data_IF_506198745544
#
_entry.id   IF_506198745544
#
_cell.length_a   1.000
_cell.length_b   1.000
_cell.length_c   1.000
_cell.angle_alpha   90.00
_cell.angle_beta   90.00
_cell.angle_gamma   90.00
#
_symmetry.space_group_name_H-M   'P 1'
#
loop_
_entity.id
_entity.type
_entity.pdbx_description
1 polymer ?
#
# COMPACT_ATOMS: atom_id res chain seq x y z
N UNK A 1 4.06 13.27 -22.80
CA UNK A 1 5.41 13.04 -22.67
C UNK A 1 6.58 13.45 -21.59
N UNK A 2 6.01 14.60 -20.22
CA UNK A 2 6.58 14.80 -19.27
C UNK A 2 6.20 13.70 -18.30
N UNK A 3 5.37 13.14 -18.30
CA UNK A 3 4.62 12.17 -17.30
C UNK A 3 5.45 10.31 -17.86
N UNK A 4 5.82 10.31 -18.88
CA UNK A 4 6.43 9.09 -19.44
C UNK A 4 8.13 9.35 -18.64
N UNK A 5 8.67 10.48 -19.20
CA UNK A 5 10.12 10.84 -18.77
C UNK A 5 9.96 10.98 -17.17
N UNK A 6 9.19 11.09 -16.60
CA UNK A 6 8.96 10.70 -15.13
C UNK A 6 9.29 9.65 -14.61
N UNK A 7 8.18 9.17 -15.10
CA UNK A 7 8.16 7.41 -14.58
C UNK A 7 9.47 7.13 -14.89
N UNK A 8 9.92 6.97 -15.93
CA UNK A 8 11.43 6.70 -16.11
C UNK A 8 12.04 7.12 -15.52
N UNK A 9 12.73 8.14 -14.96
CA UNK A 9 13.37 8.76 -14.22
C UNK A 9 13.23 8.12 -12.52
N UNK A 10 11.97 7.66 -12.48
CA UNK A 10 11.99 7.33 -11.06
C UNK A 10 12.16 6.04 -11.21
N UNK A 11 12.42 5.63 -12.41
CA UNK A 11 13.39 4.24 -12.51
C UNK A 11 14.46 4.18 -12.24
N UNK A 12 14.49 4.84 -13.13
CA UNK A 12 16.25 5.24 -12.75
C UNK A 12 16.95 5.01 -12.06
N UNK A 13 16.23 6.31 -11.22
CA UNK A 13 16.87 6.35 -9.30
C UNK A 13 17.36 4.90 -8.51
N UNK A 14 16.59 4.12 -8.40
CA UNK A 14 16.46 2.87 -8.38
C UNK A 14 17.15 1.91 -8.44
N UNK A 15 17.95 1.93 -9.96
CA UNK A 15 18.55 0.98 -10.58
C UNK A 15 19.96 0.33 -10.68
N UNK A 16 20.61 0.96 -9.35
CA UNK A 16 22.17 1.02 -9.76
C UNK A 16 22.47 0.62 -8.46
N UNK A 17 22.19 0.37 -7.14
CA UNK A 17 22.49 0.23 -6.26
C UNK A 17 21.52 -0.65 -5.25
N UNK A 18 21.97 -1.53 -4.62
CA UNK A 18 20.83 -2.37 -3.19
C UNK A 18 20.74 -1.36 -2.62
N UNK A 19 19.38 -0.90 -2.67
CA UNK A 19 19.12 -0.03 -1.61
C UNK A 19 19.57 -0.92 -0.03
N UNK A 20 20.41 -0.65 0.71
CA UNK A 20 19.98 -1.20 2.34
C UNK A 20 18.72 -0.80 2.57
N UNK A 21 17.99 -2.19 2.68
CA UNK A 21 16.18 -1.63 3.32
C UNK A 21 16.95 -1.79 4.95
N UNK A 22 15.94 -1.16 5.88
CA UNK A 22 15.95 -0.42 7.16
C UNK A 22 16.78 -1.57 7.95
N UNK A 23 17.42 -1.35 8.65
CA UNK A 23 18.24 -2.30 9.25
C UNK A 23 17.85 -1.43 11.16
N UNK A 24 17.51 0.00 11.16
CA UNK A 24 17.01 -0.03 12.32
C UNK A 24 15.81 1.08 12.18
N UNK A 25 15.12 0.86 13.40
CA UNK A 25 14.02 1.78 13.68
C UNK A 25 13.82 3.19 13.07
N UNK A 26 15.11 3.82 13.39
CA UNK A 26 15.40 5.01 12.87
C UNK A 26 15.75 5.78 11.38
N UNK A 27 16.21 4.19 10.91
CA UNK A 27 16.13 4.10 9.35
C UNK A 27 15.07 4.10 9.08
N UNK A 28 14.34 3.03 9.17
CA UNK A 28 12.57 2.87 9.07
C UNK A 28 11.76 4.32 9.25
N UNK A 29 11.85 4.66 10.37
CA UNK A 29 10.84 5.83 10.20
C UNK A 29 11.32 7.27 9.18
N UNK A 30 13.20 6.99 8.97
CA UNK A 30 13.25 7.93 7.77
C UNK A 30 13.13 7.48 6.72
N UNK A 31 13.04 6.73 6.34
CA UNK A 31 12.30 5.67 4.94
C UNK A 31 11.17 6.43 4.41
N UNK A 32 10.15 5.95 5.65
CA UNK A 32 8.73 6.32 5.18
C UNK A 32 7.97 7.56 5.28
N UNK A 33 9.07 8.59 5.94
CA UNK A 33 8.78 10.01 6.03
C UNK A 33 8.90 10.35 5.03
N UNK A 34 10.60 10.02 4.66
CA UNK A 34 10.88 10.61 3.32
C UNK A 34 10.54 10.08 2.03
N UNK A 35 9.85 8.85 1.55
CA UNK A 35 9.01 8.50 1.28
C UNK A 35 7.74 9.18 0.88
N UNK A 36 6.98 8.70 1.51
CA UNK A 36 5.76 10.29 1.94
C UNK A 36 5.91 11.40 1.43
N UNK A 37 6.96 12.10 2.11
CA UNK A 37 7.42 13.31 1.40
C UNK A 37 7.75 13.46 -0.22
N UNK A 38 8.48 12.65 -0.79
CA UNK A 38 8.57 12.63 -1.83
C UNK A 38 7.68 12.41 -2.63
N UNK A 39 6.72 11.38 -2.50
CA UNK A 39 6.03 11.13 -3.19
C UNK A 39 4.31 11.94 -3.44
N UNK A 40 4.12 12.62 -2.14
CA UNK A 40 3.51 13.67 -1.92
C UNK A 40 3.29 15.04 -2.13
N UNK A 41 4.92 15.51 -2.38
CA UNK A 41 5.82 16.43 -3.05
C UNK A 41 5.60 16.48 -4.75
N UNK A 42 5.77 15.70 -5.40
CA UNK A 42 5.65 15.06 -6.64
C UNK A 42 4.41 14.79 -7.29
N UNK A 43 3.48 14.54 -6.47
CA UNK A 43 2.01 14.46 -6.42
C UNK A 43 1.42 15.50 -6.64
N UNK A 44 1.68 16.40 -5.72
CA UNK A 44 1.07 18.31 -5.46
C UNK A 44 1.65 18.96 -6.88
N UNK A 45 2.99 18.52 -7.11
CA UNK A 45 3.20 19.49 -8.67
C UNK A 45 2.55 18.87 -9.73
N UNK A 46 2.53 17.77 -9.69
CA UNK A 46 1.79 17.14 -10.38
C UNK A 46 0.57 18.00 -11.08
N UNK A 47 -0.15 18.07 -9.77
CA UNK A 47 -1.73 18.47 -9.38
C UNK A 47 -2.00 19.82 -9.11
N UNK A 48 -1.02 20.48 -9.41
CA UNK A 48 -1.03 22.30 -9.56
C UNK A 48 -2.16 22.29 -9.84
N UNK A 49 -2.08 23.54 -9.36
CA UNK A 49 -3.46 24.79 -10.12
C UNK A 49 -2.90 25.52 -10.92
N UNK A 50 -3.17 26.32 -12.00
CA UNK A 50 -2.92 27.62 -12.66
C UNK A 50 -2.41 28.54 -11.96
N UNK A 51 -1.45 29.02 -11.81
CA UNK A 51 -1.00 30.54 -11.12
C UNK A 51 -0.28 30.23 -9.79
N UNK A 52 -0.53 28.92 -9.28
CA UNK A 52 -0.02 28.51 -8.03
C UNK A 52 1.89 28.49 -8.34
N UNK A 53 2.37 28.61 -7.50
CA UNK A 53 3.85 28.93 -7.12
C UNK A 53 4.79 27.42 -7.18
N UNK A 54 5.41 26.70 -8.30
CA UNK A 54 5.94 25.25 -7.98
C UNK A 54 6.34 24.77 -6.78
N UNK A 55 6.98 25.92 -6.54
CA UNK A 55 8.23 25.02 -5.45
C UNK A 55 7.24 25.25 -3.83
N UNK A 56 6.60 25.86 -3.84
CA UNK A 56 5.62 26.12 -3.11
C UNK A 56 4.55 25.36 -2.77
N UNK A 57 4.04 24.33 -3.68
CA UNK A 57 3.05 23.68 -3.50
C UNK A 57 4.17 22.08 -3.73
N UNK A 58 4.87 22.18 -3.68
CA UNK A 58 5.82 21.21 -3.77
C UNK A 58 6.35 20.88 -2.56
N UNK A 59 7.21 22.19 -1.71
CA UNK A 59 7.39 21.99 -0.45
C UNK A 59 5.52 21.71 0.47
N UNK A 60 5.01 22.41 0.35
CA UNK A 60 3.73 21.94 0.96
C UNK A 60 3.25 20.47 0.94
N UNK A 61 3.20 19.91 -0.51
CA UNK A 61 3.26 18.49 -0.27
C UNK A 61 3.63 17.77 0.24
N UNK A 62 5.25 17.94 0.55
CA UNK A 62 6.43 17.51 1.07
C UNK A 62 6.11 16.98 2.89
N UNK A 63 5.88 18.68 2.86
CA UNK A 63 5.75 18.83 4.57
C UNK A 63 4.14 17.68 4.99
N UNK A 64 3.09 17.94 4.16
CA UNK A 64 2.67 16.52 4.47
C UNK A 64 2.30 15.75 4.79
N UNK A 65 3.08 14.86 3.13
CA UNK A 65 3.49 13.77 3.02
C UNK A 65 4.24 13.07 4.27
N UNK A 66 5.45 14.08 4.24
CA UNK A 66 6.06 14.02 5.86
C UNK A 66 5.50 13.42 7.09
N UNK A 67 4.17 13.83 7.55
CA UNK A 67 3.41 13.98 8.28
C UNK A 67 2.30 12.67 8.58
N UNK A 68 2.37 11.65 7.06
CA UNK A 68 1.36 11.18 6.62
C UNK A 68 2.45 9.95 6.78
N UNK A 69 3.66 9.77 6.05
CA UNK A 69 4.79 8.75 5.92
C UNK A 69 5.09 8.48 7.78
N UNK A 70 5.00 9.26 8.54
CA UNK A 70 5.08 8.84 10.11
C UNK A 70 4.24 8.41 10.90
N UNK A 71 2.85 8.63 10.15
CA UNK A 71 1.59 7.66 10.81
C UNK A 71 2.00 6.20 10.04
N UNK A 72 2.37 6.37 8.90
CA UNK A 72 2.57 4.45 8.29
C UNK A 72 3.81 4.17 9.10
N UNK A 73 4.99 4.69 9.19
CA UNK A 73 5.49 4.27 10.35
C UNK A 73 4.99 4.12 11.31
N UNK A 74 4.35 4.78 12.11
CA UNK A 74 3.82 3.96 13.21
C UNK A 74 2.78 3.06 13.47
N UNK A 75 2.02 2.74 12.12
CA UNK A 75 1.21 1.54 11.70
C UNK A 75 1.78 0.36 11.69
N UNK A 76 3.09 0.55 10.84
CA UNK A 76 3.99 -0.84 10.88
C UNK A 76 4.58 -0.89 12.20
N UNK A 77 4.85 -0.07 12.88
CA UNK A 77 5.41 -0.70 14.69
C UNK A 77 4.36 -1.41 15.55
N UNK A 78 3.21 -0.85 15.21
CA UNK A 78 2.26 -1.66 16.03
C UNK A 78 1.46 -2.91 15.11
N UNK A 79 1.64 -3.26 13.87
CA UNK A 79 1.92 -4.32 12.80
C UNK A 79 2.54 -5.14 13.92
N UNK A 80 4.02 -4.40 14.30
CA UNK A 80 5.47 -5.61 15.09
C UNK A 80 5.15 -5.71 16.68
N UNK A 81 3.96 -4.94 17.01
CA UNK A 81 3.89 -5.23 18.51
C UNK A 81 2.49 -6.28 18.59
N UNK A 82 1.86 -6.10 17.47
CA UNK A 82 0.74 -7.46 16.75
C UNK A 82 1.27 -8.84 17.03
N UNK A 83 2.44 -8.75 16.21
CA UNK A 83 3.31 -10.20 15.54
C UNK A 83 3.94 -10.32 16.89
N UNK A 84 4.39 -9.71 17.93
CA UNK A 84 5.14 -10.02 19.39
C UNK A 84 3.97 -10.33 20.23
N UNK A 85 2.87 -10.09 20.46
CA UNK A 85 1.66 -10.33 21.36
C UNK A 85 0.13 -10.67 21.22
N UNK A 86 0.15 -10.66 20.01
CA UNK A 86 -1.42 -11.64 19.24
C UNK A 86 -1.94 -10.93 19.64
N UNK A 87 -2.61 -9.55 20.20
CA UNK A 87 -2.97 -8.86 20.55
C UNK A 87 -4.19 -8.47 19.29
N UNK A 88 -5.09 -8.32 18.85
CA UNK A 88 -6.22 -8.29 17.27
C UNK A 88 -6.21 -6.32 17.60
N UNK A 89 -6.03 -6.22 19.15
CA UNK A 89 -6.16 -4.62 18.94
C UNK A 89 -4.92 -4.07 18.44
N UNK A 90 -3.95 -4.26 18.10
CA UNK A 90 -2.51 -3.91 17.75
C UNK A 90 -3.09 -4.35 16.18
N UNK A 91 -3.39 -5.12 15.76
CA UNK A 91 -3.63 -5.27 14.71
C UNK A 91 -4.75 -3.81 13.28
N UNK A 92 -5.86 -4.09 14.39
CA UNK A 92 -6.83 -2.88 14.11
C UNK A 92 -6.02 -1.39 14.60
N UNK A 93 -5.69 -1.18 15.63
CA UNK A 93 -4.88 -0.16 15.37
C UNK A 93 -4.01 0.43 14.52
N UNK A 94 -3.15 -0.88 13.93
CA UNK A 94 -2.49 -0.62 12.58
C UNK A 94 -2.97 -0.35 11.87
N UNK A 95 -4.00 -1.13 11.03
CA UNK A 95 -4.76 -0.85 10.09
C UNK A 95 -5.33 0.71 9.65
N UNK A 96 -6.22 1.33 10.95
CA UNK A 96 -6.96 2.66 11.54
C UNK A 96 -5.44 3.69 11.32
N UNK A 97 -4.54 3.44 11.42
CA UNK A 97 -3.02 4.46 11.89
C UNK A 97 -2.46 4.54 10.08
N UNK A 98 -2.24 3.26 9.56
CA UNK A 98 -2.53 2.72 8.04
C UNK A 98 -3.27 3.96 7.07
N UNK A 99 -4.30 3.47 7.12
CA UNK A 99 -5.47 4.05 6.40
C UNK A 99 -5.31 5.80 6.71
N UNK A 100 -5.25 6.45 8.13
CA UNK A 100 -4.87 7.68 8.20
C UNK A 100 -4.10 8.59 7.52
N UNK A 101 -2.42 7.64 7.75
CA UNK A 101 -1.46 8.00 6.94
C UNK A 101 -1.43 7.99 5.40
N UNK A 102 -1.98 7.29 4.98
CA UNK A 102 -1.89 6.88 3.32
C UNK A 102 -3.31 7.94 3.37
N UNK A 103 -4.57 8.30 3.49
CA UNK A 103 -5.27 9.15 3.35
C UNK A 103 -4.44 10.92 3.54
N UNK A 104 -3.76 11.19 4.45
CA UNK A 104 -2.56 12.22 4.54
C UNK A 104 -1.93 12.29 3.26
N UNK A 105 -1.26 11.07 2.73
CA UNK A 105 -0.45 10.77 1.98
C UNK A 105 -0.68 11.34 0.30
N UNK A 106 -1.88 10.54 -0.23
CA UNK A 106 -3.02 10.83 -0.91
C UNK A 106 -3.71 12.18 -1.13
N UNK A 107 -3.82 13.07 -0.31
CA UNK A 107 -4.51 14.51 -0.36
C UNK A 107 -3.82 15.47 -0.63
N UNK A 108 -2.16 15.17 0.06
CA UNK A 108 -1.26 15.80 -0.38
C UNK A 108 -0.88 15.67 -1.67
N UNK A 109 -0.75 14.16 -2.16
CA UNK A 109 -0.39 14.16 -3.58
C UNK A 109 -1.50 14.63 -4.32
N UNK A 110 -2.53 14.88 -4.30
CA UNK A 110 -3.47 15.26 -4.99
C UNK A 110 -3.83 17.29 -4.65
N UNK A 111 -2.74 17.38 -4.08
CA UNK A 111 -2.91 19.08 -3.78
C UNK A 111 -4.03 19.79 -3.34
N UNK A 112 -4.85 18.72 -2.59
CA UNK A 112 -6.05 19.21 -2.16
C UNK A 112 -5.60 19.46 -0.83
N UNK A 113 -6.70 20.42 -0.06
CA UNK A 113 -6.49 20.63 1.59
C UNK A 113 -6.70 19.40 2.42
N UNK A 114 -5.83 19.85 3.75
CA UNK A 114 -5.55 18.49 4.44
C UNK A 114 -6.80 17.79 4.83
N UNK A 115 -6.85 16.65 5.51
CA UNK A 115 -8.71 16.29 5.76
C UNK A 115 -9.41 16.19 5.07
N UNK A 116 -9.13 15.98 3.97
CA UNK A 116 -9.96 16.28 2.62
C UNK A 116 -11.26 14.90 2.14
N UNK A 117 -10.13 14.08 2.36
CA UNK A 117 -10.88 12.86 2.08
C UNK A 117 -9.97 11.93 3.20
N UNK A 118 -10.55 11.17 3.97
CA UNK A 118 -10.23 10.38 4.28
C UNK A 118 -10.52 9.01 3.69
N UNK A 119 -9.84 7.74 3.64
CA UNK A 119 -10.20 6.28 2.77
C UNK A 119 -9.83 5.42 4.35
N UNK A 120 -10.47 3.93 4.44
CA UNK A 120 -10.11 2.96 4.98
C UNK A 120 -10.20 1.71 4.26
N UNK A 121 -9.59 0.98 3.08
CA UNK A 121 -9.95 -0.08 2.45
C UNK A 121 -10.12 -1.55 3.87
N UNK A 122 -11.07 -2.17 3.60
CA UNK A 122 -11.41 -3.62 3.74
C UNK A 122 -11.26 -4.86 2.69
N UNK A 123 -10.04 -5.14 2.42
CA UNK A 123 -9.84 -6.27 1.21
C UNK A 123 -10.53 -5.53 -0.09
N UNK A 124 -11.08 -5.76 -0.48
CA UNK A 124 -12.01 -4.96 -2.20
C UNK A 124 -12.73 -3.63 -1.82
N UNK A 125 -13.15 -3.57 -0.68
CA UNK A 125 -13.89 -2.04 -0.55
C UNK A 125 -13.11 -1.22 0.04
N UNK A 126 -13.33 0.09 -0.21
CA UNK A 126 -13.18 1.25 -0.15
C UNK A 126 -13.98 1.82 0.25
N UNK A 127 -13.85 2.40 1.88
CA UNK A 127 -15.10 3.36 2.33
C UNK A 127 -14.12 4.74 2.41
N UNK A 128 -14.62 5.76 1.61
CA UNK A 128 -14.17 7.49 1.33
C UNK A 128 -14.90 8.41 2.37
N UNK A 129 -14.70 8.58 3.36
CA UNK A 129 -15.09 9.62 3.97
C UNK A 129 -14.41 10.68 3.69
N UNK A 130 -15.14 12.54 2.49
CA UNK A 130 -15.22 13.25 2.17
C UNK A 130 -15.75 14.76 2.62
N UNK A 131 -14.69 15.74 3.43
CA UNK A 131 -15.46 16.55 4.10
C UNK A 131 -15.02 17.93 3.15
N UNK A 132 -14.66 18.17 2.27
CA UNK A 132 -14.10 19.62 1.41
C UNK A 132 -15.50 20.58 1.14
N UNK A 133 -16.78 20.03 1.19
CA UNK A 133 -17.83 20.93 1.37
C UNK A 133 -19.41 20.50 1.95
N UNK A 134 -19.10 19.38 2.08
CA UNK A 134 -20.26 18.08 2.79
C UNK A 134 -19.60 16.68 3.44
N UNK A 135 -19.67 16.20 4.93
CA UNK A 135 -19.76 15.46 4.94
C UNK A 135 -20.54 13.91 4.06
N UNK A 136 -19.87 13.16 3.05
CA UNK A 136 -20.13 12.63 2.38
C UNK A 136 -19.45 11.37 2.66
N UNK A 137 -20.19 10.11 3.18
CA UNK A 137 -19.92 8.98 2.87
C UNK A 137 -19.65 8.06 1.27
N UNK A 138 -18.81 7.54 0.59
CA UNK A 138 -18.63 6.93 -0.52
C UNK A 138 -18.09 5.48 -0.31
N UNK A 139 -18.50 4.45 -1.03
CA UNK A 139 -18.01 3.11 -1.10
C UNK A 139 -17.93 3.18 -2.34
N UNK A 140 -16.83 2.53 -2.81
CA UNK A 140 -16.22 1.80 -3.85
C UNK A 140 -15.52 0.51 -4.09
N UNK A 141 -15.26 0.06 -4.99
CA UNK A 141 -14.57 -1.36 -5.24
C UNK A 141 -13.11 -1.40 -6.05
N UNK A 142 -12.49 -1.81 -5.49
CA UNK A 142 -11.05 -1.70 -5.52
C UNK A 142 -11.01 -3.43 -6.77
N UNK A 143 -10.65 -3.01 -8.22
CA UNK A 143 -11.06 -4.26 -8.81
C UNK A 143 -9.86 -5.11 -8.93
N UNK A 144 -8.56 -5.11 -8.45
CA UNK A 144 -7.73 -5.69 -8.42
C UNK A 144 -7.19 -6.24 -6.96
N UNK A 145 -7.60 -5.40 -5.85
CA UNK A 145 -7.65 -6.15 -5.08
C UNK A 145 -9.68 -7.19 -5.13
N UNK A 146 -10.37 -7.13 -5.66
CA UNK A 146 -11.84 -7.53 -5.60
C UNK A 146 -10.78 -9.06 -6.18
N UNK A 147 -10.21 -9.34 -7.43
CA UNK A 147 -9.62 -10.29 -8.29
C UNK A 147 -9.12 -11.39 -6.74
N UNK A 148 -8.02 -10.32 -6.43
CA UNK A 148 -7.29 -11.12 -5.31
C UNK A 148 -7.86 -12.12 -4.55
N UNK A 149 -8.76 -11.30 -4.38
CA UNK A 149 -9.89 -11.70 -3.07
C UNK A 149 -10.68 -12.96 -3.80
N UNK A 150 -11.30 -13.18 -5.04
CA UNK A 150 -12.37 -14.20 -5.45
C UNK A 150 -11.21 -15.48 -6.16
N UNK A 151 -9.66 -14.56 -6.35
CA UNK A 151 -8.43 -15.67 -6.64
C UNK A 151 -9.12 -16.71 -5.24
N UNK A 152 -8.06 -15.72 -4.05
CA UNK A 152 -8.10 -16.54 -2.97
C UNK A 152 -9.52 -17.64 -2.38
N UNK A 153 -10.58 -16.88 -2.85
CA UNK A 153 -11.68 -17.42 -2.16
C UNK A 153 -12.05 -18.57 -2.87
N UNK A 154 -11.80 -18.62 -4.14
CA UNK A 154 -11.77 -20.43 -4.90
C UNK A 154 -11.08 -21.18 -4.78
N UNK A 155 -9.60 -20.79 -3.98
CA UNK A 155 -8.42 -21.92 -3.86
C UNK A 155 -8.26 -22.15 -2.24
N UNK A 156 -8.41 -21.43 -1.41
CA UNK A 156 -8.58 -21.83 -0.08
C UNK A 156 -10.07 -21.52 0.84
N UNK A 157 -9.31 -21.82 2.12
CA UNK A 157 -10.76 -21.46 3.04
C UNK A 157 -10.54 -20.21 4.12
N UNK A 158 -10.98 -19.83 3.90
CA UNK A 158 -11.75 -17.85 4.03
C UNK A 158 -12.17 -18.08 5.73
N UNK A 159 -10.94 -17.71 6.72
CA UNK A 159 -11.42 -17.67 7.84
C UNK A 159 -11.71 -16.57 8.75
N UNK A 160 -13.17 -16.32 8.43
CA UNK A 160 -14.40 -15.40 9.08
C UNK A 160 -13.33 -14.62 10.83
N UNK A 161 -13.40 -15.50 11.42
CA UNK A 161 -12.63 -15.05 12.83
C UNK A 161 -11.27 -14.46 12.43
N UNK A 162 -9.88 -15.04 12.18
CA UNK A 162 -8.81 -14.28 11.54
C UNK A 162 -9.09 -13.19 10.64
N UNK A 163 -10.28 -13.13 9.65
CA UNK A 163 -10.45 -11.65 9.16
C UNK A 163 -10.99 -10.80 10.33
N UNK A 164 -12.08 -10.68 10.70
CA UNK A 164 -11.85 -10.09 11.59
C UNK A 164 -11.15 -9.76 13.07
N UNK A 165 -10.32 -10.56 13.43
CA UNK A 165 -8.99 -10.11 14.38
C UNK A 165 -8.11 -9.31 14.06
N UNK A 166 -7.74 -9.26 12.19
CA UNK A 166 -7.06 -8.41 12.08
C UNK A 166 -6.71 -7.26 10.73
N UNK A 167 -8.93 -7.38 10.27
CA UNK A 167 -9.12 -6.52 9.75
C UNK A 167 -8.66 -6.64 8.44
N UNK A 168 -8.74 -7.53 7.45
CA UNK A 168 -8.18 -7.98 6.42
C UNK A 168 -8.68 -9.26 6.08
N UNK A 169 -9.30 -9.50 4.64
CA UNK A 169 -9.72 -11.03 4.22
C UNK A 169 -8.90 -11.95 4.59
N UNK A 170 -8.72 -12.96 4.87
CA UNK A 170 -7.68 -13.99 5.51
C UNK A 170 -8.48 -15.47 5.00
N UNK A 171 -7.43 -16.25 4.61
CA UNK A 171 -7.36 -17.80 3.91
C UNK A 171 -6.61 -18.37 4.49
N UNK A 172 -6.61 -19.35 4.71
CA UNK A 172 -6.02 -20.90 5.32
C UNK A 172 -6.21 -21.76 4.42
N UNK A 173 -4.64 -22.71 4.22
CA UNK A 173 -4.55 -23.47 3.06
C UNK A 173 -3.43 -24.53 4.05
N UNK A 174 -3.66 -25.69 3.41
CA UNK A 174 -2.75 -26.91 3.77
C UNK A 174 -1.36 -26.81 2.85
N UNK A 175 -1.18 -25.79 1.65
CA UNK A 175 -0.30 -25.72 1.02
C UNK A 175 -0.50 -24.84 -0.40
N UNK A 176 0.80 -23.75 -0.57
CA UNK A 176 0.67 -23.21 -1.65
C UNK A 176 1.44 -22.98 -2.91
N UNK A 177 1.05 -23.80 -4.26
CA UNK A 177 1.54 -24.68 -4.70
C UNK A 177 1.69 -23.53 -6.56
N UNK A 178 1.60 -22.19 -5.86
CA UNK A 178 1.20 -20.98 -7.09
C UNK A 178 2.81 -20.92 -8.06
N UNK A 179 3.74 -21.62 -7.56
CA UNK A 179 5.25 -21.39 -8.02
C UNK A 179 6.10 -22.62 -8.11
N UNK A 180 5.64 -23.50 -8.31
CA UNK A 180 6.31 -24.43 -8.84
C UNK A 180 6.66 -25.58 -7.36
N UNK A 181 7.24 -26.64 -7.67
CA UNK A 181 7.79 -27.17 -6.53
C UNK A 181 9.09 -27.42 -5.53
N UNK A 182 9.53 -26.17 -5.86
CA UNK A 182 11.07 -25.67 -6.04
C UNK A 182 10.80 -24.49 -5.12
N UNK A 183 9.48 -23.81 -4.67
CA UNK A 183 9.18 -22.70 -3.98
C UNK A 183 8.02 -22.67 -3.10
N UNK A 184 8.08 -22.78 -2.08
CA UNK A 184 6.63 -23.10 -1.29
C UNK A 184 6.52 -22.28 0.05
N UNK A 185 6.33 -20.79 -0.44
CA UNK A 185 6.19 -20.20 0.67
C UNK A 185 4.84 -20.71 1.84
N UNK A 186 5.10 -20.12 2.81
CA UNK A 186 4.70 -20.06 4.61
C UNK A 186 3.19 -19.53 4.05
N UNK A 187 3.30 -18.57 3.80
CA UNK A 187 2.51 -17.44 3.80
C UNK A 187 2.40 -16.25 2.21
N UNK A 188 1.29 -15.79 1.72
CA UNK A 188 1.43 -14.76 0.51
C UNK A 188 0.09 -13.82 0.88
N UNK A 189 0.26 -12.51 0.27
CA UNK A 189 -0.48 -11.38 0.60
C UNK A 189 -0.90 -11.26 -0.80
N UNK A 190 -1.59 -11.73 -1.58
CA UNK A 190 -2.87 -11.07 -3.42
C UNK A 190 -3.40 -9.50 -2.98
N UNK A 191 -2.83 -8.90 -3.38
CA UNK A 191 -2.94 -7.50 -2.93
C UNK A 191 -3.60 -7.27 -1.44
N UNK A 192 -5.00 -7.29 -1.31
CA UNK A 192 -5.85 -6.74 -0.05
C UNK A 192 -6.14 -8.23 0.65
N UNK A 193 -5.07 -9.49 0.41
CA UNK A 193 -5.90 -10.80 0.74
C UNK A 193 -4.99 -11.58 1.75
N UNK A 194 -4.74 -12.10 2.84
CA UNK A 194 -3.75 -12.80 3.39
C UNK A 194 -4.26 -14.12 3.19
N UNK A 195 -3.29 -15.19 2.80
CA UNK A 195 -3.16 -16.64 2.60
C UNK A 195 -2.21 -17.29 3.04
N UNK A 196 -2.38 -17.80 4.71
CA UNK A 196 -1.21 -18.47 5.34
C UNK A 196 -1.38 -19.92 5.05
N UNK A 197 -0.17 -20.82 5.25
CA UNK A 197 -0.53 -22.84 5.58
C UNK A 197 -0.85 -22.54 6.87
N UNK A 198 -1.73 -23.24 6.95
CA UNK A 198 -2.26 -23.53 8.53
C UNK A 198 -0.91 -23.86 9.40
N UNK A 199 -0.53 -24.60 9.56
CA UNK A 199 0.72 -25.30 10.77
C UNK A 199 1.67 -23.26 10.97
N UNK A 200 1.54 -22.72 9.72
CA UNK A 200 2.60 -21.51 9.81
C UNK A 200 1.98 -20.06 10.47
N UNK A 201 0.29 -20.17 10.44
CA UNK A 201 -0.54 -19.37 10.97
C UNK A 201 -0.21 -18.68 12.15
N UNK A 202 1.14 -18.31 12.33
CA UNK A 202 1.74 -17.49 13.85
C UNK A 202 1.29 -15.75 13.65
N UNK A 203 1.34 -15.17 14.85
CA UNK A 203 1.26 -14.18 14.64
C UNK A 203 2.23 -13.09 13.79
N UNK A 204 3.30 -13.48 14.01
CA UNK A 204 4.51 -13.15 13.36
C UNK A 204 4.46 -13.15 11.89
N UNK A 205 3.86 -14.73 11.27
CA UNK A 205 3.82 -15.06 10.05
C UNK A 205 2.79 -13.44 9.47
N UNK A 206 1.42 -13.76 10.17
CA UNK A 206 0.08 -13.07 9.69
C UNK A 206 0.76 -11.21 9.75
N UNK A 207 1.83 -11.31 10.71
CA UNK A 207 2.24 -9.47 11.33
C UNK A 207 3.13 -9.58 9.52
N UNK A 208 3.85 -9.97 8.89
CA UNK A 208 4.44 -10.41 7.91
C UNK A 208 3.85 -9.89 6.53
N UNK A 209 2.78 -11.00 6.78
CA UNK A 209 1.71 -10.33 5.29
C UNK A 209 0.65 -9.21 5.82
N UNK A 210 0.86 -8.80 7.16
CA UNK A 210 0.06 -7.44 6.75
C UNK A 210 1.30 -5.97 6.42
N UNK A 211 2.59 -6.69 6.32
CA UNK A 211 3.38 -5.25 5.86
C UNK A 211 3.37 -5.28 4.35
N UNK A 212 3.06 -6.78 3.68
CA UNK A 212 2.37 -6.51 2.10
C UNK A 212 1.59 -5.99 1.49
N UNK A 213 0.44 -5.82 2.66
CA UNK A 213 -1.10 -5.69 2.60
C UNK A 213 -0.69 -4.16 2.53
N UNK A 214 0.37 -3.54 3.41
CA UNK A 214 0.19 -2.10 3.36
C UNK A 214 1.34 -1.29 2.41
N UNK A 215 2.22 -2.27 2.18
CA UNK A 215 3.20 -2.03 0.53
C UNK A 215 2.46 -1.77 -0.37
N UNK A 216 1.37 -2.40 -0.56
CA UNK A 216 0.11 -3.03 -1.43
C UNK A 216 -0.67 -1.14 -1.65
N UNK A 217 -1.55 -1.26 -0.17
CA UNK A 217 -1.80 0.14 -0.15
C UNK A 217 -0.95 1.63 -0.33
N UNK A 218 0.14 1.84 0.42
CA UNK A 218 1.00 2.28 -0.12
C UNK A 218 1.39 2.64 -1.20
N UNK A 219 1.19 2.09 -2.70
CA UNK A 219 1.54 2.53 -4.15
C UNK A 219 -0.04 3.12 -4.32
N UNK A 220 -0.81 3.12 -3.31
CA UNK A 220 -2.39 3.55 -4.16
C UNK A 220 -1.75 5.61 -4.01
N UNK A 221 -0.88 6.39 -3.45
CA UNK A 221 -0.42 7.30 -3.97
C UNK A 221 -0.21 7.86 -5.82
N UNK A 222 -0.06 6.95 -5.88
CA UNK A 222 0.58 7.14 -7.14
C UNK A 222 -1.13 7.04 -8.31
N UNK A 223 -1.65 6.38 -7.78
CA UNK A 223 -3.66 6.98 -8.84
C UNK A 223 -3.81 8.45 -8.76
N UNK A 224 -3.40 9.10 -7.70
CA UNK A 224 -3.34 10.60 -7.87
C UNK A 224 -2.55 11.12 -8.98
N UNK A 225 -1.51 10.60 -9.32
CA UNK A 225 -0.42 11.12 -10.33
C UNK A 225 -1.85 11.30 -11.72
N UNK A 226 -2.65 10.52 -11.76
CA UNK A 226 -3.79 9.97 -13.38
C UNK A 226 -4.81 11.00 -12.92
N UNK A 227 -4.93 11.86 -11.50
CA UNK A 227 -6.38 12.53 -11.59
C UNK A 227 -6.77 13.59 -12.65
N UNK A 228 -5.58 14.14 -13.42
CA UNK A 228 -6.04 15.04 -14.49
C UNK A 228 -6.02 14.36 -16.07
N UNK A 229 -5.23 13.36 -16.03
CA UNK A 229 -5.98 12.38 -17.15
C UNK A 229 -7.21 11.77 -17.46
N UNK A 230 -7.15 11.33 -15.88
CA UNK A 230 -9.03 10.64 -15.45
C UNK A 230 -9.70 11.74 -15.70
N UNK A 231 -9.69 12.75 -14.82
CA UNK A 231 -10.99 13.90 -15.84
C UNK A 231 -10.93 14.86 -16.73
N UNK A 232 -9.54 14.29 -17.58
CA UNK A 232 -10.02 14.57 -19.08
C UNK A 232 -11.53 13.77 -19.76
N UNK A 233 -10.48 12.58 -19.02
CA UNK A 233 -11.32 10.79 -20.36
C UNK A 233 -12.81 11.23 -19.53
N UNK A 234 -12.74 11.84 -18.00
CA UNK A 234 -14.25 11.60 -17.44
C UNK A 234 -15.23 12.92 -18.40
N UNK A 235 -14.75 14.02 -18.71
CA UNK A 235 -15.43 15.49 -19.30
C UNK A 235 -15.72 14.56 -20.69
N UNK A 236 -14.79 14.15 -21.51
CA UNK A 236 -15.29 13.73 -23.10
C UNK A 236 -15.79 12.55 -23.22
N UNK A 237 -16.06 11.40 -22.27
CA UNK A 237 -16.76 10.21 -22.71
C UNK A 237 -17.96 9.74 -21.93
N UNK A 238 -18.81 10.97 -21.36
CA UNK A 238 -20.30 10.74 -21.23
C UNK A 238 -20.63 9.95 -19.82
N UNK A 239 -22.04 9.79 -19.07
CA UNK A 239 -22.45 9.50 -18.27
C UNK A 239 -21.74 8.13 -17.70
N UNK A 240 -21.38 6.86 -18.21
CA UNK A 240 -21.18 5.58 -18.19
C UNK A 240 -19.61 5.93 -17.44
N UNK A 241 -18.86 6.70 -18.00
CA UNK A 241 -17.24 6.70 -17.24
C UNK A 241 -17.65 7.91 -15.58
N UNK A 242 -18.49 8.40 -15.51
CA UNK A 242 -19.12 8.64 -14.51
C UNK A 242 -19.76 7.60 -13.37
N UNK A 243 -20.42 7.57 -13.83
CA UNK A 243 -20.96 5.94 -13.29
C UNK A 243 -19.77 5.27 -12.44
N UNK A 244 -19.09 4.44 -13.64
CA UNK A 244 -18.01 3.95 -12.99
C UNK A 244 -16.79 5.10 -12.11
N UNK A 245 -16.19 5.83 -12.15
CA UNK A 245 -15.60 6.71 -11.39
C UNK A 245 -16.25 7.26 -10.01
N UNK A 246 -17.68 6.53 -9.92
CA UNK A 246 -18.14 6.89 -8.72
C UNK A 246 -18.46 5.72 -7.75
N UNK A 247 -18.25 4.22 -8.27
CA UNK A 247 -18.36 3.03 -7.80
C UNK A 247 -17.38 2.67 -7.08
N UNK A 248 -16.14 2.96 -8.96
CA UNK A 248 -15.06 1.90 -8.79
C UNK A 248 -13.69 2.89 -8.31
N UNK A 249 -13.09 2.43 -7.66
CA UNK A 249 -11.38 3.02 -7.07
C UNK A 249 -10.78 2.10 -8.07
N UNK A 250 -10.10 2.60 -9.19
CA UNK A 250 -9.26 1.27 -10.07
C UNK A 250 -8.11 1.26 -9.42
N UNK A 251 -7.57 0.32 -8.78
CA UNK A 251 -6.15 -0.02 -7.14
C UNK A 251 -5.05 -0.07 -8.47
N UNK A 252 -4.68 0.96 -9.63
CA UNK A 252 -3.16 1.01 -9.90
C UNK A 252 -2.50 0.10 -8.97
N UNK A 253 -2.12 0.82 -8.07
CA UNK A 253 -1.06 0.02 -7.22
C UNK A 253 -1.24 -1.62 -7.40
N UNK A 254 -1.47 -2.39 -7.71
CA UNK A 254 -1.57 -3.43 -8.05
C UNK A 254 -0.44 -3.85 -9.25
N UNK A 255 -0.27 -2.94 -10.13
CA UNK A 255 0.70 -3.21 -11.28
C UNK A 255 1.37 -2.46 -10.90
N UNK A 256 1.72 -0.94 -10.28
CA UNK A 256 2.99 -1.05 -9.74
C UNK A 256 3.87 -1.47 -8.63
N UNK A 257 3.02 -2.04 -8.18
CA UNK A 257 3.75 -2.63 -6.59
C UNK A 257 4.48 -4.10 -7.26
N UNK A 258 3.72 -4.90 -7.99
CA UNK A 258 4.11 -6.15 -8.94
C UNK A 258 5.17 -6.12 -9.48
N UNK A 259 5.21 -5.03 -10.28
CA UNK A 259 5.77 -4.40 -10.98
C UNK A 259 7.54 -4.24 -10.74
N UNK A 260 7.02 -3.02 -9.50
CA UNK A 260 8.72 -2.53 -9.02
C UNK A 260 9.45 -3.85 -8.03
N UNK A 261 8.13 -4.78 -7.54
CA UNK A 261 8.34 -6.13 -6.82
C UNK A 261 9.39 -6.84 -7.74
N UNK A 262 9.26 -7.25 -8.55
CA UNK A 262 9.10 -7.87 -9.96
C UNK A 262 10.85 -7.59 -10.53
N UNK A 263 11.00 -5.87 -9.61
CA UNK A 263 12.22 -5.77 -10.81
C UNK A 263 13.35 -5.63 -9.82
N UNK A 264 13.30 -5.48 -8.55
CA UNK A 264 14.01 -5.46 -7.38
C UNK A 264 14.34 -7.83 -7.08
N UNK A 265 13.95 -7.82 -8.35
CA UNK A 265 14.35 -9.64 -8.41
C UNK A 265 13.73 -10.69 -7.41
N UNK A 266 13.91 -11.91 -7.55
CA UNK A 266 13.73 -13.13 -6.64
C UNK A 266 15.57 -13.62 -6.34
N UNK A 267 16.36 -13.29 -7.44
CA UNK A 267 17.52 -13.97 -7.58
C UNK A 267 18.83 -13.43 -6.26
N UNK A 268 18.21 -13.60 -5.08
CA UNK A 268 19.60 -13.13 -4.52
C UNK A 268 19.46 -14.19 -3.68
N UNK A 269 20.79 -14.53 -2.76
CA UNK A 269 21.59 -15.76 -2.00
C UNK A 269 20.74 -15.34 -1.12
N UNK A 270 20.09 -14.58 -0.50
CA UNK A 270 18.72 -14.33 0.34
C UNK A 270 17.39 -14.29 0.39
N UNK A 271 16.49 -14.68 0.08
CA UNK A 271 15.12 -14.08 0.04
C UNK A 271 14.56 -12.50 0.33
N UNK A 272 15.49 -11.89 1.91
CA UNK A 272 15.61 -10.78 2.43
C UNK A 272 16.11 -9.98 1.81
N UNK A 273 16.85 -10.22 0.59
CA UNK A 273 17.68 -9.46 -0.03
C UNK A 273 16.84 -8.25 -0.59
N UNK A 274 15.54 -8.68 -0.38
CA UNK A 274 14.50 -8.01 -2.05
C UNK A 274 13.94 -6.93 -0.29
N UNK A 275 13.88 -5.67 -0.45
CA UNK A 275 13.38 -4.70 0.16
C UNK A 275 11.86 -4.79 0.94
N UNK A 276 11.13 -5.37 -0.24
CA UNK A 276 10.04 -5.65 0.70
C UNK A 276 9.39 -6.66 1.39
N UNK A 277 10.59 -8.05 0.98
CA UNK A 277 10.68 -8.89 1.85
C UNK A 277 11.36 -8.22 3.44
N UNK A 278 12.57 -7.88 2.82
CA UNK A 278 13.53 -7.14 4.75
C UNK A 278 12.42 -6.58 5.15
N UNK A 279 11.84 -5.44 4.49
CA UNK A 279 10.79 -4.72 5.62
C UNK A 279 9.97 -5.22 5.85
N UNK A 280 8.97 -6.41 5.04
CA UNK A 280 8.08 -7.41 5.97
C UNK A 280 8.51 -8.39 7.02
N UNK A 281 9.46 -8.61 6.61
CA UNK A 281 10.74 -9.30 8.16
C UNK A 281 11.14 -8.57 9.12
N UNK A 282 11.34 -6.73 9.12
CA UNK A 282 11.92 -6.17 10.26
C UNK A 282 10.75 -5.69 11.01
N UNK A 283 9.49 -5.92 10.45
CA UNK A 283 8.11 -5.50 11.62
C UNK A 283 7.00 -7.12 11.77
N UNK A 284 7.91 -8.26 11.51
CA UNK A 284 7.62 -9.71 12.11
C UNK A 284 8.33 -10.31 13.13
N UNK A 285 9.05 -10.61 12.37
CA UNK A 285 10.13 -11.83 12.83
C UNK A 285 11.75 -11.86 12.94
N UNK A 286 12.17 -10.50 12.00
CA UNK A 286 13.48 -10.14 11.96
C UNK A 286 14.27 -11.78 11.69
N UNK A 287 13.88 -12.30 10.86
CA UNK A 287 14.64 -13.65 10.35
C UNK A 287 15.99 -13.30 9.79
N UNK A 288 16.76 -13.51 10.12
CA UNK A 288 18.53 -13.66 9.30
C UNK A 288 17.94 -14.77 8.55
N UNK A 289 18.76 -14.20 7.10
CA UNK A 289 18.99 -15.80 5.95
C UNK A 289 19.94 -16.27 6.90
N UNK A 290 20.17 -17.63 7.27
CA UNK A 290 21.34 -18.19 7.71
C UNK A 290 22.02 -18.67 6.66
N UNK A 291 23.24 -18.69 6.51
CA UNK A 291 24.22 -19.75 6.24
C UNK A 291 23.94 -21.08 6.33
#
# INVERSE_FOLDING_TARGET
MLITRFLFCFVLVFCEQPLAAQQTRAQAAAFNVATGSLVSGLGALINKKPGERPLRVFLAGMARGAAGGALVYASKEMVYQFGQTNRGGWAWGSKLTNAAGMSIIENAASNARPFTTWHFNFGFNRLELRTDQSVKLRYKIMPFALWGFVYSATQYSFSFSETMRIGQPFFLTDKIDQWGPDFQPVGIAIANSITLIKPFATSQTVAHEIIHAYQYEGFGVFNTYLNKPRTSLVSGKGKWLAGYTRWVYTDFNFLLYTGVYNAFGTDHACYFDNPFEQEANFYSDKLTCGF
#
